data_IF_260161929731
#
_entry.id   IF_260161929731
#
_cell.length_a   1.000
_cell.length_b   1.000
_cell.length_c   1.000
_cell.angle_alpha   90.00
_cell.angle_beta   90.00
_cell.angle_gamma   90.00
#
_symmetry.space_group_name_H-M   'P 1'
#
loop_
_entity.id
_entity.type
_entity.pdbx_description
1 polymer ?
#
# COMPACT_ATOMS: atom_id res chain seq x y z
N UNK A 1 11.19 -23.34 19.30
CA UNK A 1 10.58 -21.59 19.06
C UNK A 1 10.45 -21.07 20.45
N UNK A 2 11.23 -19.68 20.50
CA UNK A 2 10.90 -18.62 21.63
C UNK A 2 9.67 -18.46 21.59
N UNK A 3 8.90 -18.12 22.38
CA UNK A 3 7.92 -17.36 22.63
C UNK A 3 7.88 -15.92 22.33
N UNK A 4 6.68 -15.38 21.41
CA UNK A 4 6.47 -14.11 21.72
C UNK A 4 5.67 -13.44 22.64
N UNK A 5 5.44 -11.75 22.48
CA UNK A 5 4.49 -11.39 22.96
C UNK A 5 3.02 -11.57 22.81
N UNK A 6 2.45 -12.50 21.48
CA UNK A 6 1.50 -12.61 21.06
C UNK A 6 0.92 -14.34 22.08
N UNK A 7 2.16 -14.78 22.04
CA UNK A 7 2.06 -16.33 22.98
C UNK A 7 1.44 -16.10 24.09
N UNK A 8 2.15 -14.76 25.33
CA UNK A 8 1.23 -14.52 26.29
C UNK A 8 0.33 -13.77 26.32
N UNK A 9 -0.46 -13.38 25.45
CA UNK A 9 -1.22 -12.34 24.91
C UNK A 9 -2.75 -13.89 24.70
N UNK A 10 -2.10 -14.71 24.40
CA UNK A 10 -2.76 -15.47 24.08
C UNK A 10 -3.50 -16.62 25.29
N UNK A 11 -2.16 -16.89 25.78
CA UNK A 11 -1.97 -17.54 27.11
C UNK A 11 -3.17 -17.13 27.96
N UNK A 12 -3.00 -15.78 28.23
CA UNK A 12 -4.38 -14.63 29.32
C UNK A 12 -5.35 -15.34 28.82
N UNK A 13 -6.05 -14.91 27.24
CA UNK A 13 -7.25 -14.99 27.06
C UNK A 13 -8.03 -16.81 27.00
N UNK A 14 -7.22 -17.71 26.56
CA UNK A 14 -7.69 -18.94 26.60
C UNK A 14 -8.00 -19.23 28.40
N UNK A 15 -7.67 -18.68 29.63
CA UNK A 15 -8.06 -18.65 30.21
C UNK A 15 -9.43 -18.12 30.62
N UNK A 16 -9.71 -16.88 29.82
CA UNK A 16 -10.89 -16.12 30.00
C UNK A 16 -11.77 -16.48 29.39
N UNK A 17 -11.47 -17.48 27.75
CA UNK A 17 -12.44 -17.49 26.97
C UNK A 17 -12.02 -18.84 26.68
N UNK A 18 -12.87 -19.81 27.30
CA UNK A 18 -12.40 -21.44 27.36
C UNK A 18 -12.49 -22.16 25.69
N UNK A 19 -13.44 -21.38 25.05
CA UNK A 19 -13.51 -21.75 23.39
C UNK A 19 -13.01 -20.96 22.73
N UNK A 20 -11.83 -20.09 22.90
CA UNK A 20 -10.94 -19.53 22.14
C UNK A 20 -9.97 -20.73 21.46
N UNK A 21 -9.72 -20.90 20.05
CA UNK A 21 -8.98 -21.72 19.17
C UNK A 21 -7.76 -20.32 19.14
N UNK A 22 -6.65 -20.72 20.04
CA UNK A 22 -5.18 -20.37 20.30
C UNK A 22 -4.64 -20.40 18.75
N UNK A 23 -4.73 -21.44 17.89
CA UNK A 23 -4.03 -21.27 16.51
C UNK A 23 -5.04 -20.39 15.77
N UNK A 24 -5.71 -20.06 15.68
CA UNK A 24 -6.92 -19.25 14.74
C UNK A 24 -5.90 -17.52 15.18
N UNK A 25 -6.35 -17.60 16.64
CA UNK A 25 -5.91 -16.04 17.32
C UNK A 25 -4.58 -15.72 17.41
N UNK A 26 -4.06 -16.93 17.21
CA UNK A 26 -2.71 -16.62 17.35
C UNK A 26 -1.98 -16.29 15.53
N UNK A 27 -2.49 -16.84 14.56
CA UNK A 27 -2.86 -16.35 13.63
C UNK A 27 -2.81 -14.84 13.28
N UNK A 28 -4.46 -14.70 13.47
CA UNK A 28 -4.77 -13.37 13.39
C UNK A 28 -4.35 -12.28 14.15
N UNK A 29 -4.09 -12.66 15.38
CA UNK A 29 -3.34 -11.48 15.88
C UNK A 29 -2.05 -10.82 15.34
N UNK A 30 -1.02 -12.23 14.84
CA UNK A 30 0.28 -11.56 14.41
C UNK A 30 0.18 -11.16 13.22
N UNK A 31 -1.24 -11.56 12.09
CA UNK A 31 -1.11 -10.40 11.06
C UNK A 31 -1.58 -9.31 11.13
N UNK A 32 -2.43 -9.06 12.01
CA UNK A 32 -2.64 -7.18 12.63
C UNK A 32 -1.95 -7.15 12.89
N UNK A 33 -0.76 -7.46 13.95
CA UNK A 33 0.28 -6.92 14.49
C UNK A 33 0.98 -6.54 13.82
N UNK A 34 1.59 -7.47 12.84
CA UNK A 34 2.72 -7.17 11.64
C UNK A 34 2.45 -6.01 10.44
N UNK A 35 0.79 -6.23 10.11
CA UNK A 35 0.59 -5.13 9.16
C UNK A 35 0.40 -3.74 10.09
N UNK A 36 0.16 -3.56 11.12
CA UNK A 36 0.37 -2.44 11.65
C UNK A 36 1.70 -1.81 11.74
N UNK A 37 2.41 -2.94 12.23
CA UNK A 37 4.40 -2.20 11.93
C UNK A 37 4.49 -2.21 10.94
N UNK A 38 4.02 -2.98 9.75
CA UNK A 38 4.51 -2.23 8.46
C UNK A 38 4.16 -0.61 8.29
N UNK A 39 2.71 -0.56 8.34
CA UNK A 39 2.21 0.89 8.06
C UNK A 39 2.94 2.03 8.97
N UNK A 40 3.48 1.16 10.11
CA UNK A 40 4.10 2.34 10.77
C UNK A 40 5.74 2.68 10.28
N UNK A 41 6.26 1.66 9.28
CA UNK A 41 7.12 1.81 8.68
C UNK A 41 7.20 2.62 7.51
N UNK A 42 6.23 2.65 6.80
CA UNK A 42 5.78 3.25 5.49
C UNK A 42 5.84 4.91 6.10
N UNK A 43 5.04 5.21 6.85
CA UNK A 43 4.48 6.21 7.74
C UNK A 43 6.08 6.99 8.12
N UNK A 44 6.75 6.45 8.79
CA UNK A 44 8.13 6.79 9.32
C UNK A 44 9.10 7.10 7.69
N UNK A 45 9.12 6.25 6.55
CA UNK A 45 9.71 6.35 5.54
C UNK A 45 9.22 7.42 4.90
N UNK A 46 7.87 7.33 4.75
CA UNK A 46 7.26 9.06 4.26
C UNK A 46 7.85 10.25 4.43
N UNK A 47 7.76 10.00 5.84
CA UNK A 47 8.23 11.47 6.95
C UNK A 47 9.47 11.71 6.57
N UNK A 48 10.45 10.51 6.23
CA UNK A 48 11.73 10.87 6.33
C UNK A 48 12.22 11.73 4.83
N UNK A 49 10.68 11.70 3.87
CA UNK A 49 11.23 11.74 2.77
C UNK A 49 10.09 13.51 2.29
N UNK A 50 9.60 13.42 3.54
CA UNK A 50 8.65 14.73 3.72
C UNK A 50 7.47 14.37 2.61
N UNK A 51 7.28 13.26 2.50
CA UNK A 51 5.63 13.18 1.63
C UNK A 51 4.60 12.59 2.84
N UNK A 52 3.87 13.20 2.46
CA UNK A 52 2.32 12.73 2.70
C UNK A 52 2.06 11.53 2.05
N UNK A 53 1.22 10.92 3.30
CA UNK A 53 0.27 9.32 2.74
C UNK A 53 -0.26 9.50 1.33
N UNK A 54 -1.35 10.86 1.25
CA UNK A 54 -1.88 10.79 -0.11
C UNK A 54 -1.36 11.56 -1.15
N UNK A 55 -0.28 11.97 -1.04
CA UNK A 55 0.95 12.62 -2.07
C UNK A 55 1.25 11.13 -2.31
N UNK A 56 1.75 10.25 -1.47
CA UNK A 56 2.27 9.10 -2.30
C UNK A 56 1.52 8.42 -3.09
N UNK A 57 0.11 8.27 -2.84
CA UNK A 57 -0.72 7.61 -3.10
C UNK A 57 -1.38 7.96 -4.63
N UNK A 58 -1.06 9.94 -4.84
CA UNK A 58 -0.97 9.98 -5.98
C UNK A 58 -0.09 9.40 -7.09
N UNK A 59 1.39 9.59 -6.53
CA UNK A 59 2.35 9.04 -7.50
C UNK A 59 2.58 7.78 -7.34
N UNK A 60 2.46 6.82 -6.53
CA UNK A 60 2.01 5.53 -7.06
C UNK A 60 0.86 5.77 -8.16
N UNK A 61 -0.11 5.65 -8.11
CA UNK A 61 -1.62 5.58 -8.93
C UNK A 61 -1.25 6.41 -10.38
N UNK A 62 0.06 7.36 -10.33
CA UNK A 62 0.60 7.86 -11.44
C UNK A 62 1.39 6.50 -12.73
N UNK A 63 2.32 6.11 -11.64
CA UNK A 63 3.78 5.05 -11.65
C UNK A 63 3.14 3.75 -11.99
N UNK A 64 1.92 3.29 -11.88
CA UNK A 64 0.83 2.49 -11.16
C UNK A 64 -0.24 2.32 -13.37
N UNK A 65 -0.08 3.35 -14.00
CA UNK A 65 -0.68 3.82 -15.19
C UNK A 65 0.41 3.17 -16.12
N UNK A 66 1.94 2.91 -15.71
CA UNK A 66 2.81 2.54 -16.67
C UNK A 66 2.90 3.73 -17.61
N UNK A 67 3.95 3.05 -18.98
CA UNK A 67 4.55 4.83 -19.41
C UNK A 67 3.16 5.02 -20.09
N UNK A 68 3.20 6.65 -20.89
CA UNK A 68 4.06 7.62 -20.31
C UNK A 68 3.90 8.01 -18.90
N UNK A 69 3.34 7.12 -17.57
CA UNK A 69 3.02 7.70 -16.46
C UNK A 69 2.17 8.92 -16.34
N UNK A 70 1.14 8.83 -16.93
CA UNK A 70 0.14 10.12 -17.18
C UNK A 70 -1.23 9.53 -17.02
N UNK A 71 -2.68 10.28 -16.47
CA UNK A 71 -3.74 10.06 -16.11
C UNK A 71 -4.27 11.50 -16.41
N UNK A 72 -5.80 10.76 -16.49
CA UNK A 72 -6.42 12.72 -16.31
C UNK A 72 -6.99 12.81 -15.27
N UNK A 73 -7.53 14.21 -14.38
CA UNK A 73 -7.95 14.16 -13.14
C UNK A 73 -9.52 13.33 -12.79
N UNK A 74 -9.87 13.39 -13.67
CA UNK A 74 -11.17 12.12 -14.02
C UNK A 74 -10.99 10.75 -12.86
N UNK A 75 -9.98 10.28 -13.73
CA UNK A 75 -9.35 9.40 -13.62
C UNK A 75 -8.77 9.02 -12.18
N UNK A 76 -7.72 9.61 -12.13
CA UNK A 76 -7.23 9.59 -10.20
C UNK A 76 -8.21 10.08 -9.06
N UNK A 77 -9.25 10.56 -9.57
CA UNK A 77 -10.54 10.84 -8.31
C UNK A 77 -11.06 9.14 -8.30
N UNK A 78 -11.23 9.14 -9.28
CA UNK A 78 -12.01 7.53 -8.88
C UNK A 78 -11.29 6.35 -8.93
N UNK A 79 -10.13 6.59 -9.05
CA UNK A 79 -9.02 5.06 -8.62
C UNK A 79 -8.57 5.92 -7.31
N UNK A 80 -8.58 7.35 -6.23
CA UNK A 80 -7.98 6.94 -5.08
C UNK A 80 -9.28 7.05 -4.55
N UNK A 81 -11.10 6.86 -4.86
CA UNK A 81 -12.23 7.03 -3.92
C UNK A 81 -11.69 8.43 -3.46
N UNK A 82 -11.40 9.51 -4.11
CA UNK A 82 -11.71 11.03 -3.72
C UNK A 82 -12.25 11.74 -4.42
N UNK A 83 -13.02 13.27 -3.67
CA UNK A 83 -13.26 13.86 -4.08
C UNK A 83 -13.09 14.95 -5.36
N UNK A 84 -13.53 15.17 -6.36
CA UNK A 84 -12.83 16.07 -7.46
C UNK A 84 -12.22 17.14 -6.88
N UNK A 85 -12.67 18.05 -6.05
CA UNK A 85 -12.24 19.54 -5.62
C UNK A 85 -10.95 18.78 -4.47
N UNK A 86 -11.66 18.28 -3.72
CA UNK A 86 -10.04 17.48 -3.12
C UNK A 86 -9.10 16.73 -4.09
N UNK A 87 -9.13 16.72 -5.15
CA UNK A 87 -7.71 15.94 -5.59
C UNK A 87 -7.43 17.25 -6.50
N UNK A 88 -8.12 18.46 -7.09
CA UNK A 88 -7.68 19.24 -7.56
C UNK A 88 -6.75 19.88 -6.99
N UNK A 89 -7.23 20.24 -5.19
CA UNK A 89 -6.09 20.90 -4.39
C UNK A 89 -4.88 19.98 -4.40
N UNK A 90 -4.56 18.92 -3.92
CA UNK A 90 -4.04 18.32 -3.52
C UNK A 90 -2.57 17.93 -5.14
N UNK A 91 -3.30 18.02 -6.70
CA UNK A 91 -2.47 18.01 -7.61
C UNK A 91 -1.86 19.35 -7.41
N UNK A 92 -2.72 20.63 -7.09
CA UNK A 92 -2.07 21.63 -7.16
C UNK A 92 -0.55 21.80 -6.53
N UNK A 93 -0.79 21.13 -5.29
CA UNK A 93 0.43 21.39 -3.82
C UNK A 93 1.64 20.25 -4.47
N UNK A 94 1.06 19.50 -5.67
CA UNK A 94 1.96 18.01 -5.84
C UNK A 94 2.62 19.09 -7.47
N UNK A 95 2.25 19.79 -8.10
CA UNK A 95 2.68 20.52 -8.94
C UNK A 95 3.34 21.70 -8.72
N UNK A 96 3.20 22.53 -7.40
CA UNK A 96 3.79 23.53 -6.62
C UNK A 96 5.27 22.56 -6.05
N UNK A 97 4.86 21.94 -5.61
CA UNK A 97 6.27 20.95 -5.11
C UNK A 97 7.07 19.86 -6.39
N UNK A 98 6.97 20.32 -7.40
CA UNK A 98 7.77 19.59 -8.60
C UNK A 98 7.90 18.10 -8.80
N UNK A 99 6.78 17.57 -7.90
CA UNK A 99 6.53 16.55 -8.25
C UNK A 99 5.83 15.73 -9.46
N UNK A 100 5.24 16.76 -10.02
CA UNK A 100 3.75 16.68 -11.01
C UNK A 100 3.93 17.73 -12.36
N UNK A 101 3.30 17.56 -13.53
CA UNK A 101 3.30 18.14 -14.43
C UNK A 101 2.00 18.33 -15.02
N UNK A 102 0.76 19.33 -15.27
CA UNK A 102 -0.47 19.79 -16.30
C UNK A 102 -0.69 19.94 -17.60
N UNK A 103 -0.36 19.05 -18.19
CA UNK A 103 -0.21 19.21 -19.41
C UNK A 103 -1.75 19.23 -20.55
N UNK A 104 -2.47 20.10 -21.48
CA UNK A 104 -3.02 19.68 -22.55
C UNK A 104 -2.74 18.35 -23.61
N UNK A 105 -3.82 17.48 -23.30
CA UNK A 105 -3.41 16.37 -24.14
C UNK A 105 -3.52 17.01 -25.74
N UNK A 106 -2.15 16.66 -26.43
CA UNK A 106 -2.32 17.00 -27.88
C UNK A 106 -3.29 16.56 -29.01
N UNK A 107 -4.08 15.53 -28.67
CA UNK A 107 -4.94 15.37 -29.43
C UNK A 107 -6.52 15.89 -29.19
N UNK A 108 -6.33 16.09 -27.93
CA UNK A 108 -7.51 16.63 -27.50
C UNK A 108 -7.81 18.23 -26.55
N UNK A 109 -7.18 19.12 -26.77
CA UNK A 109 -6.88 20.59 -26.13
C UNK A 109 -8.11 20.34 -24.82
N UNK A 110 -8.72 19.79 -24.49
CA UNK A 110 -10.18 19.88 -23.58
C UNK A 110 -9.40 18.81 -22.21
N UNK A 111 -8.98 18.03 -23.06
CA UNK A 111 -8.63 16.57 -21.58
C UNK A 111 -7.57 17.58 -20.83
N UNK A 112 -6.90 17.46 -19.89
CA UNK A 112 -5.99 17.95 -19.34
C UNK A 112 -5.59 16.47 -18.91
N UNK A 113 -4.00 16.47 -18.95
CA UNK A 113 -3.66 15.21 -17.88
C UNK A 113 -2.54 15.55 -17.40
N UNK A 114 -2.03 14.68 -16.05
CA UNK A 114 -1.47 15.09 -14.98
C UNK A 114 -0.09 14.18 -15.63
N UNK A 115 0.80 14.41 -14.87
CA UNK A 115 2.35 13.38 -15.34
C UNK A 115 2.87 13.60 -14.15
N UNK A 116 3.83 12.52 -13.69
CA UNK A 116 5.06 12.56 -12.64
C UNK A 116 6.03 13.11 -13.68
N UNK A 117 6.51 13.99 -13.18
CA UNK A 117 8.02 14.24 -13.32
C UNK A 117 9.36 13.43 -12.87
N UNK A 118 10.57 13.51 -13.35
CA UNK A 118 11.26 13.26 -12.67
C UNK A 118 11.73 13.32 -11.18
N UNK A 119 11.33 14.27 -10.94
CA UNK A 119 11.23 14.17 -9.07
C UNK A 119 10.38 13.68 -8.63
N UNK A 120 9.32 13.73 -9.36
CA UNK A 120 8.42 12.80 -8.88
C UNK A 120 8.21 10.92 -8.74
N UNK A 121 9.34 10.49 -9.93
CA UNK A 121 9.67 9.30 -9.80
C UNK A 121 10.67 9.24 -8.99
N UNK A 122 11.44 10.15 -8.90
CA UNK A 122 12.66 9.95 -7.58
C UNK A 122 11.84 9.52 -5.90
N UNK A 123 10.73 10.49 -6.26
CA UNK A 123 10.16 10.26 -4.57
C UNK A 123 9.59 8.89 -4.30
N UNK A 124 8.75 8.62 -5.32
CA UNK A 124 8.00 7.20 -5.46
C UNK A 124 9.22 6.30 -5.55
N UNK A 125 10.17 6.26 -5.92
CA UNK A 125 11.07 4.93 -6.14
C UNK A 125 11.73 5.01 -4.84
N UNK A 126 12.73 6.11 -4.33
CA UNK A 126 13.10 5.96 -2.86
C UNK A 126 12.32 5.73 -1.72
N UNK A 127 10.53 5.86 -1.78
CA UNK A 127 9.67 5.34 -0.80
C UNK A 127 9.53 3.68 -1.12
N UNK A 128 9.55 3.74 -2.32
CA UNK A 128 9.17 1.46 -2.79
C UNK A 128 10.72 1.33 -2.32
N UNK A 129 11.39 1.75 -2.54
CA UNK A 129 12.73 0.88 -2.15
C UNK A 129 12.70 1.08 -0.33
N UNK A 130 12.57 1.92 0.28
CA UNK A 130 12.77 2.09 1.62
C UNK A 130 11.35 1.15 2.20
N UNK A 131 10.51 0.76 1.28
CA UNK A 131 9.72 -0.31 2.02
C UNK A 131 9.72 -1.50 1.33
N UNK A 132 10.53 -1.83 0.14
CA UNK A 132 11.00 -3.14 0.31
C UNK A 132 11.65 -3.69 1.32
N UNK A 133 12.82 -2.43 1.32
CA UNK A 133 14.14 -3.20 2.39
C UNK A 133 13.42 -3.26 3.52
N UNK A 134 12.05 -2.51 4.20
CA UNK A 134 11.97 -2.92 5.68
C UNK A 134 10.57 -4.17 5.27
N UNK A 135 10.00 -4.66 4.55
CA UNK A 135 9.48 -5.75 3.88
C UNK A 135 10.06 -6.70 4.12
N UNK A 136 11.69 -6.90 3.52
CA UNK A 136 12.50 -7.47 3.43
C UNK A 136 13.23 -7.89 5.07
N UNK A 137 13.59 -7.10 5.72
CA UNK A 137 14.18 -7.22 7.06
C UNK A 137 13.01 -7.84 8.16
N UNK A 138 11.48 -7.84 7.73
CA UNK A 138 10.79 -8.08 8.37
C UNK A 138 10.49 -10.03 8.22
N UNK A 139 10.77 -10.31 6.85
CA UNK A 139 10.85 -11.52 6.67
C UNK A 139 12.66 -12.48 6.50
N UNK A 140 13.39 -11.66 7.22
CA UNK A 140 14.47 -12.05 7.01
C UNK A 140 15.09 -13.39 7.97
N UNK A 141 14.05 -13.42 8.80
CA UNK A 141 14.46 -14.89 9.53
C UNK A 141 13.97 -15.70 9.40
N UNK A 142 13.24 -15.68 8.02
CA UNK A 142 12.63 -17.11 7.09
C UNK A 142 14.07 -17.67 6.06
N UNK A 143 14.13 -18.51 5.88
CA UNK A 143 14.94 -19.29 4.78
C UNK A 143 13.43 -18.84 3.45
N UNK A 144 14.45 -19.04 2.38
CA UNK A 144 13.18 -18.93 0.99
C UNK A 144 11.87 -20.08 0.94
N UNK A 145 12.28 -21.39 1.28
CA UNK A 145 11.16 -22.19 1.73
C UNK A 145 9.94 -22.27 2.21
N UNK A 146 10.72 -21.34 3.94
CA UNK A 146 9.29 -20.88 4.56
C UNK A 146 8.97 -19.70 3.92
N UNK A 147 9.62 -18.33 3.16
CA UNK A 147 8.95 -17.40 2.93
C UNK A 147 8.23 -17.77 1.84
N UNK A 148 8.05 -18.59 0.92
CA UNK A 148 7.37 -19.79 0.00
C UNK A 148 5.99 -20.15 0.36
N UNK A 149 6.23 -20.90 1.64
CA UNK A 149 4.97 -21.80 2.49
C UNK A 149 4.13 -20.43 2.95
N UNK A 150 4.78 -19.54 3.43
CA UNK A 150 3.71 -18.49 4.20
C UNK A 150 2.92 -17.48 2.99
N UNK A 151 3.54 -17.60 2.30
CA UNK A 151 3.20 -16.74 1.05
C UNK A 151 1.97 -17.61 0.52
N UNK A 152 2.09 -19.03 0.58
CA UNK A 152 1.27 -20.31 -0.05
C UNK A 152 -0.35 -20.42 0.82
N UNK A 153 0.36 -20.37 2.06
CA UNK A 153 -1.02 -20.22 2.91
C UNK A 153 -1.80 -18.93 3.24
N UNK A 154 -0.80 -17.82 3.03
CA UNK A 154 -1.69 -16.49 2.82
C UNK A 154 -2.52 -16.54 1.82
N UNK A 155 -2.30 -16.93 0.62
CA UNK A 155 -2.59 -17.15 -0.35
C UNK A 155 -4.01 -18.16 -0.53
N UNK A 156 -3.97 -19.05 0.26
CA UNK A 156 -5.33 -19.82 0.62
C UNK A 156 -6.12 -19.18 1.19
N UNK A 157 -5.89 -18.44 1.95
CA UNK A 157 -6.67 -17.84 2.86
C UNK A 157 -7.40 -16.68 2.16
N UNK A 158 -6.59 -15.62 1.34
CA UNK A 158 -7.24 -14.49 0.57
C UNK A 158 -7.92 -15.35 -0.38
N UNK A 159 -7.48 -16.26 -1.18
CA UNK A 159 -8.68 -16.97 -2.07
C UNK A 159 -10.19 -17.06 -1.60
N UNK A 160 -10.07 -17.65 -0.40
CA UNK A 160 -11.23 -17.95 0.19
C UNK A 160 -12.04 -17.07 0.80
N UNK A 161 -11.59 -15.35 1.17
CA UNK A 161 -11.90 -14.44 1.32
C UNK A 161 -12.55 -13.99 -0.01
N UNK A 162 -11.84 -13.70 -0.90
CA UNK A 162 -12.52 -13.20 -2.62
C UNK A 162 -13.71 -14.39 -2.81
N UNK A 163 -13.87 -15.06 -2.70
CA UNK A 163 -14.66 -16.52 -2.80
C UNK A 163 -16.22 -16.00 -2.53
N UNK A 164 -16.04 -15.33 -1.26
CA UNK A 164 -16.98 -15.14 -0.52
C UNK A 164 -17.36 -13.30 -0.18
N UNK A 165 -16.58 -12.93 -1.34
CA UNK A 165 -16.99 -11.12 -1.27
C UNK A 165 -16.33 -10.71 -2.22
N UNK A 166 -16.19 -8.97 -1.87
CA UNK A 166 -15.33 -8.24 -3.50
C UNK A 166 -13.91 -8.44 -3.18
N UNK A 167 -12.77 -8.52 -3.83
CA UNK A 167 -11.87 -8.77 -4.42
C UNK A 167 -10.93 -7.68 -3.42
N UNK A 168 -9.79 -8.28 -2.56
CA UNK A 168 -8.95 -8.01 -1.50
C UNK A 168 -8.13 -6.49 -2.17
N UNK A 169 -8.37 -7.00 -3.60
CA UNK A 169 -7.41 -6.06 -4.20
C UNK A 169 -8.00 -5.38 -5.33
N UNK A 170 -8.30 -3.90 -5.75
CA UNK A 170 -9.05 -3.46 -7.06
C UNK A 170 -8.06 -4.02 -8.18
N UNK A 171 -8.62 -4.11 -8.92
CA UNK A 171 -7.86 -4.43 -10.47
C UNK A 171 -7.26 -3.31 -10.99
N UNK A 172 -6.06 -3.61 -11.76
CA UNK A 172 -4.99 -2.81 -12.10
C UNK A 172 -6.07 -2.27 -13.50
N UNK A 173 -6.89 -1.37 -13.39
CA UNK A 173 -7.52 -0.28 -14.70
C UNK A 173 -6.34 0.57 -14.84
N UNK A 174 -6.37 0.79 -16.29
CA UNK A 174 -5.27 1.70 -16.71
C UNK A 174 -5.99 3.08 -17.42
N UNK A 175 -5.52 4.47 -17.84
CA UNK A 175 -6.52 5.28 -17.35
C UNK A 175 -7.03 5.52 -19.03
#
# INVERSE_FOLDING_TARGET
VEEDSIDRHIAHWSRELPGLDPDVEGAITRMQTLVALLRRRREAALKARRLKGWEYDILWRLRSAGPPYQATPSWLAKALDTHPATLTSRLDRLEESGHLTRTHDPSDRRRLLVALTDEGHAAWEGTIGDQAAAEHALLAPLTGAERAQLAGLLRKVATAAEAAGPPLMPPVERP
#
